data_IF_710083326370
#
_entry.id   IF_710083326370
#
_cell.length_a   1.000
_cell.length_b   1.000
_cell.length_c   1.000
_cell.angle_alpha   90.00
_cell.angle_beta   90.00
_cell.angle_gamma   90.00
#
_symmetry.space_group_name_H-M   'P 1'
#
loop_
_entity.id
_entity.type
_entity.pdbx_description
1 polymer ?
#
# COMPACT_ATOMS: atom_id res chain seq x y z
N UNK A 1 -8.52 11.36 -21.05
CA UNK A 1 -7.52 11.25 -21.71
C UNK A 1 -7.25 9.77 -21.42
N UNK A 2 -6.49 8.81 -22.69
CA UNK A 2 -6.53 7.76 -22.92
C UNK A 2 -5.57 7.37 -21.40
N UNK A 3 -6.10 6.22 -20.58
CA UNK A 3 -5.80 5.64 -19.34
C UNK A 3 -4.52 4.14 -20.30
N UNK A 4 -4.20 4.34 -20.91
CA UNK A 4 -3.07 3.69 -21.75
C UNK A 4 -1.61 4.41 -21.75
N UNK A 5 -2.09 5.78 -22.16
CA UNK A 5 -0.94 7.15 -21.59
C UNK A 5 -0.35 7.62 -20.06
N UNK A 6 -1.65 7.53 -19.53
CA UNK A 6 -0.96 7.25 -18.33
C UNK A 6 -0.69 6.40 -17.75
N UNK A 7 -0.79 5.20 -18.08
CA UNK A 7 0.29 3.93 -17.52
C UNK A 7 1.33 3.75 -17.84
N UNK A 8 1.47 4.42 -18.96
CA UNK A 8 2.44 4.44 -20.00
C UNK A 8 3.38 5.90 -18.83
N UNK A 9 2.93 6.89 -18.80
CA UNK A 9 3.91 7.94 -17.74
C UNK A 9 4.02 7.49 -16.54
N UNK A 10 3.02 6.92 -16.07
CA UNK A 10 2.86 6.16 -14.42
C UNK A 10 4.57 5.20 -14.44
N UNK A 11 4.10 4.28 -15.53
CA UNK A 11 5.71 3.27 -15.60
C UNK A 11 6.77 4.04 -16.02
N UNK A 12 6.90 5.00 -16.59
CA UNK A 12 7.84 5.65 -17.58
C UNK A 12 8.70 6.32 -16.38
N UNK A 13 8.06 7.14 -15.31
CA UNK A 13 8.11 8.15 -13.88
C UNK A 13 8.65 6.69 -13.11
N UNK A 14 7.91 5.64 -12.60
CA UNK A 14 8.24 4.92 -11.54
C UNK A 14 9.36 3.90 -11.77
N UNK A 15 9.38 3.84 -13.01
CA UNK A 15 10.86 3.32 -13.07
C UNK A 15 11.89 3.67 -12.57
N UNK A 16 12.62 4.77 -12.97
CA UNK A 16 13.68 5.40 -12.63
C UNK A 16 13.56 5.81 -11.03
N UNK A 17 12.66 6.37 -11.01
CA UNK A 17 12.23 6.80 -9.34
C UNK A 17 12.29 5.46 -8.23
N UNK A 18 11.71 4.47 -8.93
CA UNK A 18 12.57 3.15 -7.68
C UNK A 18 13.76 2.56 -8.65
N UNK A 19 14.46 2.80 -9.10
CA UNK A 19 16.02 3.29 -9.51
C UNK A 19 16.88 4.03 -8.30
N UNK A 20 16.55 5.38 -8.65
CA UNK A 20 16.71 6.65 -8.36
C UNK A 20 16.67 6.24 -6.18
N UNK A 21 15.44 5.82 -5.73
CA UNK A 21 15.03 5.56 -4.59
C UNK A 21 15.91 4.18 -4.02
N UNK A 22 16.06 3.54 -4.62
CA UNK A 22 16.98 2.09 -4.25
C UNK A 22 18.47 2.53 -4.57
N UNK A 23 18.79 3.26 -5.12
CA UNK A 23 20.31 3.59 -5.58
C UNK A 23 21.15 3.87 -4.07
N UNK A 24 20.16 5.37 -4.27
CA UNK A 24 20.90 6.53 -3.47
C UNK A 24 19.91 6.90 -2.18
N UNK A 25 18.75 6.66 -1.97
CA UNK A 25 18.16 6.64 -0.74
C UNK A 25 18.53 5.15 0.03
N UNK A 26 18.35 3.97 -0.41
CA UNK A 26 18.61 2.66 0.37
C UNK A 26 19.95 2.16 0.34
N UNK A 27 20.61 2.89 -0.18
CA UNK A 27 22.38 2.46 -0.83
C UNK A 27 22.71 1.33 -0.97
N UNK A 28 21.97 0.65 -2.39
CA UNK A 28 22.78 -0.37 -2.76
C UNK A 28 22.27 -1.63 -2.05
N UNK A 29 20.90 -1.68 -1.57
CA UNK A 29 20.46 -3.09 -0.84
C UNK A 29 19.13 -3.20 -2.23
N UNK A 30 19.41 -3.91 -3.19
CA UNK A 30 19.10 -4.01 -4.07
C UNK A 30 17.65 -4.88 -4.24
N UNK A 31 18.73 -5.95 -3.69
CA UNK A 31 17.75 -7.52 -3.16
C UNK A 31 16.64 -7.26 -2.22
N UNK A 32 16.81 -6.66 -1.40
CA UNK A 32 15.67 -6.21 -0.12
C UNK A 32 14.98 -5.50 -0.48
N UNK A 33 15.10 -4.74 -1.20
CA UNK A 33 13.94 -3.47 -1.93
C UNK A 33 13.11 -3.74 -3.11
N UNK A 34 14.55 -4.86 -3.93
CA UNK A 34 13.40 -5.42 -5.13
C UNK A 34 12.27 -6.87 -4.81
N UNK A 35 12.03 -7.03 -3.39
CA UNK A 35 11.34 -7.90 -2.65
C UNK A 35 10.84 -6.76 -2.04
N UNK A 36 10.62 -6.16 -1.24
CA UNK A 36 9.94 -5.09 -0.78
C UNK A 36 8.84 -4.56 -1.96
N UNK A 37 9.42 -4.36 -3.06
CA UNK A 37 8.63 -3.58 -4.38
C UNK A 37 7.81 -4.46 -4.41
N UNK A 38 8.07 -6.04 -4.92
CA UNK A 38 7.23 -6.76 -5.37
C UNK A 38 6.02 -7.09 -4.79
N UNK A 39 6.18 -7.40 -3.24
CA UNK A 39 5.43 -7.57 -2.11
C UNK A 39 4.19 -6.43 -2.21
N UNK A 40 5.00 -5.37 -2.00
CA UNK A 40 4.07 -4.47 -1.70
C UNK A 40 3.13 -4.20 -2.88
N UNK A 41 3.47 -4.04 -4.19
CA UNK A 41 2.93 -4.06 -5.47
C UNK A 41 1.39 -4.85 -5.50
N UNK A 42 2.18 -6.29 -5.19
CA UNK A 42 0.86 -7.02 -5.13
C UNK A 42 -0.22 -7.41 -4.50
N UNK A 43 0.37 -6.74 -2.85
CA UNK A 43 -0.77 -6.48 -1.65
C UNK A 43 -1.83 -5.34 -2.28
N UNK A 44 -1.13 -4.22 -2.67
CA UNK A 44 -2.08 -3.40 -2.96
C UNK A 44 -2.99 -3.32 -3.81
N UNK A 45 -2.30 -4.09 -5.12
CA UNK A 45 -3.03 -4.28 -6.29
C UNK A 45 -4.07 -4.68 -6.11
N UNK A 46 -4.15 -6.30 -5.02
CA UNK A 46 -5.36 -6.94 -4.77
C UNK A 46 -6.17 -6.59 -3.69
N UNK A 47 -5.53 -5.50 -3.25
CA UNK A 47 -6.29 -5.06 -2.38
C UNK A 47 -7.36 -4.16 -2.95
N UNK A 48 -7.26 -2.48 -4.19
CA UNK A 48 -7.20 -2.09 -5.19
C UNK A 48 -8.56 -2.79 -5.83
N UNK A 49 -8.21 -4.40 -6.47
CA UNK A 49 -8.86 -4.68 -7.65
C UNK A 49 -10.28 -5.18 -6.42
N UNK A 50 -10.22 -5.86 -5.27
CA UNK A 50 -10.94 -6.55 -4.25
C UNK A 50 -12.00 -5.64 -3.92
N UNK A 51 -11.35 -3.70 -3.78
CA UNK A 51 -12.23 -2.88 -3.32
C UNK A 51 -12.89 -2.32 -4.57
N UNK A 52 -12.68 -2.37 -5.78
CA UNK A 52 -13.67 -1.87 -7.11
C UNK A 52 -13.99 -2.93 -7.15
N UNK A 53 -14.16 -4.38 -7.58
CA UNK A 53 -14.99 -5.21 -7.51
C UNK A 53 -16.41 -5.52 -6.49
N UNK A 54 -16.05 -4.78 -5.13
CA UNK A 54 -17.11 -4.74 -4.37
C UNK A 54 -18.25 -3.42 -4.43
N UNK A 55 -17.86 -2.19 -5.64
CA UNK A 55 -18.13 -1.26 -5.84
C UNK A 55 -17.44 -0.09 -4.90
N UNK A 56 -16.94 -0.42 -4.26
CA UNK A 56 -16.48 0.99 -3.65
C UNK A 56 -16.08 2.39 -4.55
N UNK A 57 -15.66 1.98 -5.54
CA UNK A 57 -15.12 2.96 -5.85
C UNK A 57 -16.18 3.09 -7.73
N UNK A 58 -16.72 4.19 -7.94
CA UNK A 58 -17.10 4.56 -9.32
C UNK A 58 -15.52 5.33 -10.06
N UNK A 59 -15.04 4.23 -10.93
CA UNK A 59 -14.02 4.41 -11.64
C UNK A 59 -14.17 3.67 -13.17
N UNK A 60 -14.37 4.82 -14.44
CA UNK A 60 -14.97 4.25 -15.46
C UNK A 60 -13.89 3.81 -16.12
N UNK A 61 -12.46 4.34 -15.88
CA UNK A 61 -11.23 4.48 -16.64
C UNK A 61 -10.36 3.58 -16.06
N UNK A 62 -10.67 3.08 -14.53
CA UNK A 62 -9.95 1.70 -14.06
C UNK A 62 -8.52 2.34 -13.57
N UNK A 63 -8.22 3.39 -13.12
CA UNK A 63 -6.96 4.29 -12.77
C UNK A 63 -6.76 4.23 -11.38
N UNK A 64 -7.68 3.43 -10.33
CA UNK A 64 -7.44 3.32 -9.26
C UNK A 64 -7.06 1.88 -9.21
N UNK A 65 -6.70 1.20 -10.00
CA UNK A 65 -5.44 -0.17 -10.26
C UNK A 65 -4.48 0.53 -10.52
N UNK A 66 -4.29 1.05 -11.01
CA UNK A 66 -2.61 2.01 -11.46
C UNK A 66 -2.25 2.40 -10.03
N UNK A 67 -2.81 2.45 -9.23
CA UNK A 67 -2.14 3.96 -7.85
C UNK A 67 -1.59 2.02 -7.13
N UNK A 68 -1.71 1.19 -7.34
CA UNK A 68 -1.22 -0.27 -6.72
C UNK A 68 0.77 0.21 -7.20
N UNK A 69 1.05 0.54 -8.59
CA UNK A 69 2.29 1.08 -8.38
C UNK A 69 2.88 1.97 -7.94
N UNK A 70 1.95 2.60 -7.64
CA UNK A 70 3.06 3.97 -6.39
C UNK A 70 2.99 3.74 -5.42
N UNK A 71 2.40 2.63 -5.08
CA UNK A 71 3.01 2.12 -3.60
C UNK A 71 4.38 1.61 -3.15
N UNK A 72 4.62 1.33 -4.07
CA UNK A 72 6.15 0.99 -3.09
C UNK A 72 7.09 1.96 -3.13
N UNK A 73 6.97 3.02 -3.57
CA UNK A 73 7.31 4.41 -2.98
C UNK A 73 7.59 5.25 -1.87
N UNK A 74 6.15 4.59 -1.22
CA UNK A 74 5.89 4.69 0.38
C UNK A 74 7.00 3.53 1.06
N UNK A 75 6.18 2.28 0.31
CA UNK A 75 7.66 1.18 1.65
C UNK A 75 8.96 1.86 1.44
N UNK A 76 9.74 1.78 0.08
CA UNK A 76 11.26 2.17 -0.13
C UNK A 76 10.95 3.31 1.33
N UNK A 77 10.21 4.69 1.36
CA UNK A 77 10.43 5.92 2.17
C UNK A 77 10.20 5.59 3.47
N UNK A 78 9.17 4.49 3.74
CA UNK A 78 9.33 4.36 5.33
C UNK A 78 9.94 3.08 5.94
N UNK A 79 10.91 2.23 4.88
CA UNK A 79 12.07 1.81 5.53
C UNK A 79 13.30 2.92 5.51
N UNK A 80 13.36 3.26 4.66
CA UNK A 80 14.41 4.46 5.02
C UNK A 80 14.08 5.67 5.69
N UNK A 81 12.60 5.84 6.20
CA UNK A 81 12.70 6.70 7.77
C UNK A 81 13.13 5.86 8.61
N UNK A 82 12.34 4.81 8.63
CA UNK A 82 12.74 3.90 9.97
C UNK A 82 14.25 3.54 10.08
N UNK A 83 15.27 3.73 9.27
CA UNK A 83 16.68 3.16 9.16
C UNK A 83 17.30 4.33 9.83
N UNK A 84 16.74 5.97 9.59
CA UNK A 84 17.84 6.70 9.68
C UNK A 84 17.32 7.34 11.40
N UNK A 85 15.74 6.78 11.62
CA UNK A 85 15.27 6.77 13.10
C UNK A 85 15.89 6.25 14.01
N UNK A 86 16.16 4.72 13.10
CA UNK A 86 17.05 3.48 14.33
C UNK A 86 18.03 3.80 14.49
N UNK A 87 18.82 4.79 13.30
CA UNK A 87 21.07 5.12 13.55
C UNK A 87 20.35 5.91 14.66
N UNK A 88 20.21 6.39 15.11
CA UNK A 88 20.07 7.12 17.25
C UNK A 88 19.75 6.41 17.99
N UNK A 89 20.55 4.96 17.82
CA UNK A 89 19.84 4.46 18.78
C UNK A 89 18.97 3.95 19.62
N UNK A 90 17.69 4.51 19.32
CA UNK A 90 16.58 4.50 20.40
C UNK A 90 15.70 4.34 19.14
N UNK A 91 15.34 3.37 18.32
CA UNK A 91 14.05 2.65 17.80
C UNK A 91 13.39 1.39 18.53
N UNK A 92 13.01 1.83 19.59
CA UNK A 92 12.07 0.59 19.90
C UNK A 92 11.19 0.10 18.61
N UNK A 93 11.00 -1.23 18.89
CA UNK A 93 10.13 -2.25 17.74
C UNK A 93 8.52 -1.32 17.20
N UNK A 94 8.00 -1.15 18.33
CA UNK A 94 7.15 -0.32 17.96
C UNK A 94 7.21 1.03 17.27
N UNK A 95 7.97 1.91 17.89
CA UNK A 95 8.44 3.18 16.49
C UNK A 95 8.71 2.69 14.85
N UNK A 96 9.10 1.81 14.79
CA UNK A 96 9.01 1.41 13.14
C UNK A 96 7.82 0.92 13.05
N UNK A 97 7.30 0.10 13.52
CA UNK A 97 5.64 -0.17 13.03
C UNK A 97 5.05 0.84 12.71
N UNK A 98 5.02 1.53 14.09
CA UNK A 98 4.11 3.04 13.41
C UNK A 98 4.63 3.96 12.31
N UNK A 99 6.25 3.73 12.22
CA UNK A 99 6.32 4.51 11.31
C UNK A 99 6.05 3.86 9.72
N UNK A 100 6.12 2.73 9.86
CA UNK A 100 5.34 2.25 8.44
C UNK A 100 3.81 2.31 8.07
N UNK A 101 3.14 2.32 9.08
CA UNK A 101 1.60 2.56 9.15
C UNK A 101 1.19 4.46 8.74
N UNK A 102 2.16 4.88 9.36
CA UNK A 102 1.70 6.66 9.21
C UNK A 102 2.35 6.76 7.71
N UNK A 103 3.61 6.89 7.38
CA UNK A 103 4.00 6.63 6.22
C UNK A 103 3.04 6.15 5.02
N UNK A 104 2.05 4.95 5.07
CA UNK A 104 1.43 4.25 4.57
C UNK A 104 -0.21 5.50 4.96
N UNK A 105 0.15 5.81 5.56
CA UNK A 105 -1.42 6.75 5.62
C UNK A 105 -1.38 8.36 5.06
N UNK A 106 -0.62 8.59 5.54
CA UNK A 106 0.02 9.86 4.90
C UNK A 106 -0.17 10.02 3.20
N UNK A 107 0.58 8.85 2.75
CA UNK A 107 0.83 8.55 1.06
C UNK A 107 -0.60 8.19 0.74
N UNK A 108 -1.55 7.57 1.35
CA UNK A 108 -2.89 7.25 0.95
C UNK A 108 -3.69 8.64 0.90
N UNK A 109 -3.58 9.51 1.71
CA UNK A 109 -3.94 10.96 1.40
C UNK A 109 -3.42 11.78 0.58
N UNK A 110 -2.09 11.63 0.66
CA UNK A 110 -1.82 12.76 -1.01
C UNK A 110 -2.38 11.77 -2.35
N UNK A 111 -2.47 10.04 -2.84
CA UNK A 111 -2.67 9.87 -3.37
C UNK A 111 -3.90 9.96 -3.81
N UNK A 112 -5.25 9.59 -2.95
CA UNK A 112 -6.69 9.96 -3.14
C UNK A 112 -6.97 11.49 -2.92
N UNK A 113 -6.01 12.47 -2.47
CA UNK A 113 -6.19 14.11 -2.64
C UNK A 113 -5.59 14.22 -4.13
N UNK A 114 -4.85 13.51 -4.86
CA UNK A 114 -4.30 13.71 -5.77
C UNK A 114 -5.27 13.47 -7.16
N UNK A 115 -5.98 12.29 -6.55
CA UNK A 115 -6.70 11.26 -7.69
C UNK A 115 -8.30 11.97 -7.55
N UNK A 116 -8.72 12.77 -6.44
CA UNK A 116 -10.41 13.56 -6.33
C UNK A 116 -9.93 15.24 -6.97
N UNK A 117 -8.98 15.56 -7.05
CA UNK A 117 -8.49 16.97 -7.61
C UNK A 117 -8.48 16.55 -9.36
N UNK A 118 -8.24 15.47 -9.54
CA UNK A 118 -8.36 15.32 -10.97
C UNK A 118 -9.48 14.67 -11.90
N UNK A 119 -10.21 14.44 -10.56
CA UNK A 119 -11.45 13.67 -10.65
C UNK A 119 -11.35 12.48 -11.66
N UNK A 120 -10.62 11.49 -10.91
CA UNK A 120 -10.16 10.37 -11.62
C UNK A 120 -10.78 8.97 -11.42
N UNK A 121 -11.66 9.59 -10.41
CA UNK A 121 -12.40 8.24 -9.50
C UNK A 121 -13.35 9.04 -8.50
N UNK A 122 -14.55 8.50 -7.87
CA UNK A 122 -15.36 8.97 -6.86
C UNK A 122 -15.54 7.80 -6.24
N UNK A 123 -15.57 7.79 -4.36
CA UNK A 123 -16.26 6.89 -3.69
C UNK A 123 -17.66 6.81 -4.19
N UNK A 124 -18.13 5.43 -4.16
CA UNK A 124 -19.83 5.17 -4.12
C UNK A 124 -20.48 5.30 -2.77
N UNK A 125 -20.77 6.63 -3.19
CA UNK A 125 -21.70 7.48 -1.60
C UNK A 125 -22.74 6.06 -1.25
N UNK A 126 -22.85 4.76 -2.04
CA UNK A 126 -24.02 4.28 -0.65
C UNK A 126 -23.27 3.04 -0.24
N UNK A 127 -22.00 2.94 -0.30
CA UNK A 127 -20.62 2.48 0.45
C UNK A 127 -19.97 3.09 1.36
N UNK A 128 -20.37 4.71 1.78
CA UNK A 128 -19.64 5.53 2.55
C UNK A 128 -20.46 5.07 3.97
N UNK A 129 -19.87 4.44 4.72
CA UNK A 129 -20.46 4.09 6.05
C UNK A 129 -20.60 5.35 6.80
N UNK A 130 -21.24 5.36 7.80
CA UNK A 130 -21.52 6.32 9.16
C UNK A 130 -20.28 7.50 9.29
N UNK A 131 -18.81 6.89 9.12
CA UNK A 131 -17.36 7.42 9.37
C UNK A 131 -16.99 7.55 7.96
N UNK A 132 -18.13 8.60 8.11
CA UNK A 132 -17.44 10.19 6.37
C UNK A 132 -15.70 10.50 7.25
N UNK A 133 -14.83 10.38 6.55
CA UNK A 133 -13.80 11.35 6.65
C UNK A 133 -13.69 12.24 5.36
N UNK A 134 -13.70 13.67 5.21
CA UNK A 134 -13.16 14.45 3.90
C UNK A 134 -11.58 14.61 3.80
N UNK A 135 -11.22 14.15 3.05
CA UNK A 135 -9.78 13.72 2.60
C UNK A 135 -9.33 15.79 3.08
N UNK A 136 -8.60 16.35 3.35
CA UNK A 136 -8.07 17.48 3.38
C UNK A 136 -7.29 18.20 2.36
N UNK A 137 -6.68 17.34 1.59
CA UNK A 137 -6.26 17.51 0.52
C UNK A 137 -7.50 16.80 -0.98
N UNK A 138 -7.99 17.86 -1.68
CA UNK A 138 -8.96 17.57 -2.76
C UNK A 138 -10.25 17.47 -2.66
N UNK A 139 -11.08 17.51 -0.73
CA UNK A 139 -11.88 17.36 -0.76
C UNK A 139 -12.91 16.30 -0.72
N UNK A 140 -12.54 15.04 -0.92
CA UNK A 140 -13.65 13.84 -1.53
C UNK A 140 -13.62 13.35 -0.04
N UNK A 141 -14.93 12.76 -0.26
CA UNK A 141 -15.13 12.38 1.11
C UNK A 141 -15.14 10.68 0.82
N UNK A 142 -14.05 10.23 1.95
CA UNK A 142 -14.04 8.66 1.55
C UNK A 142 -14.42 8.24 3.08
N UNK A 143 -14.24 6.61 3.07
CA UNK A 143 -14.69 5.98 4.44
C UNK A 143 -13.38 6.09 4.91
N UNK A 144 -13.69 6.10 6.64
CA UNK A 144 -12.18 6.50 7.34
C UNK A 144 -11.57 5.27 7.64
N UNK A 145 -12.43 4.38 7.59
CA UNK A 145 -11.70 2.79 7.30
C UNK A 145 -10.74 2.61 6.61
N UNK A 146 -10.92 2.81 5.34
CA UNK A 146 -9.83 2.75 4.07
C UNK A 146 -8.18 3.20 4.36
N UNK A 147 -8.23 4.32 4.84
CA UNK A 147 -6.55 5.01 4.78
C UNK A 147 -5.96 4.05 6.02
N UNK A 148 -6.87 3.53 6.98
CA UNK A 148 -6.71 2.68 7.90
C UNK A 148 -6.12 1.31 7.61
N UNK A 149 -6.69 1.05 6.56
CA UNK A 149 -6.35 -0.63 6.15
C UNK A 149 -5.37 -0.72 5.68
N UNK A 150 -5.17 0.45 4.94
CA UNK A 150 -4.12 0.61 3.64
C UNK A 150 -2.72 0.92 4.54
N UNK A 151 -2.78 1.14 5.54
CA UNK A 151 -1.52 1.33 7.27
C UNK A 151 -1.54 0.46 7.51
N UNK A 152 -2.26 -0.47 7.64
CA UNK A 152 -2.31 -1.77 8.47
C UNK A 152 -1.41 -3.04 6.84
N UNK A 153 -1.96 -2.84 6.23
CA UNK A 153 -1.42 -3.87 4.77
C UNK A 153 0.10 -3.11 4.43
N UNK A 154 0.48 -2.08 4.70
CA UNK A 154 1.84 -1.41 5.00
C UNK A 154 2.75 -2.56 6.06
N UNK A 155 2.11 -2.38 7.39
CA UNK A 155 2.54 -3.13 8.47
C UNK A 155 2.66 -4.73 7.82
N UNK A 156 1.60 -5.42 6.99
CA UNK A 156 1.63 -6.96 6.29
C UNK A 156 2.84 -6.71 5.79
N UNK A 157 3.09 -6.11 4.78
CA UNK A 157 4.03 -6.28 3.83
C UNK A 157 5.57 -6.51 4.09
N UNK A 158 5.86 -5.30 5.50
CA UNK A 158 6.85 -5.32 6.02
C UNK A 158 7.41 -6.95 6.92
N UNK A 159 6.03 -7.46 7.55
CA UNK A 159 6.13 -8.49 8.11
C UNK A 159 6.59 -9.57 7.57
N UNK A 160 5.90 -9.42 6.05
CA UNK A 160 6.30 -9.94 5.12
C UNK A 160 7.65 -10.10 4.48
N UNK A 161 8.00 -9.00 4.07
CA UNK A 161 9.35 -8.72 3.28
C UNK A 161 10.49 -9.07 4.27
N UNK A 162 10.30 -8.87 5.45
CA UNK A 162 11.47 -8.91 6.39
C UNK A 162 11.62 -10.09 7.70
N UNK A 163 10.46 -10.34 8.09
CA UNK A 163 10.07 -11.03 9.41
C UNK A 163 10.05 -12.71 8.24
N UNK A 164 8.97 -12.56 8.27
CA UNK A 164 8.55 -14.24 7.25
C UNK A 164 9.95 -14.16 6.09
N UNK A 165 10.05 -13.65 5.62
CA UNK A 165 11.18 -14.23 4.68
C UNK A 165 12.84 -14.49 5.63
N UNK A 166 13.02 -13.82 6.75
CA UNK A 166 14.18 -14.36 7.46
C UNK A 166 14.07 -15.46 8.08
N UNK A 167 12.57 -16.21 8.37
CA UNK A 167 12.43 -17.10 9.18
C UNK A 167 12.42 -18.26 7.52
N UNK A 168 12.10 -17.81 6.44
CA UNK A 168 12.20 -18.93 5.66
C UNK A 168 13.60 -18.93 4.59
N UNK A 169 14.46 -17.70 4.55
CA UNK A 169 15.81 -18.47 4.91
C UNK A 169 16.60 -19.42 5.81
N UNK A 170 16.39 -19.20 7.19
CA UNK A 170 16.58 -20.27 8.14
C UNK A 170 16.47 -21.61 7.82
N UNK A 171 15.16 -22.16 7.25
CA UNK A 171 14.68 -22.81 6.35
C UNK A 171 15.78 -23.21 5.29
N UNK A 172 16.46 -22.77 4.55
CA UNK A 172 17.21 -23.01 3.14
C UNK A 172 16.62 -22.74 1.94
N UNK A 173 15.55 -21.67 2.05
CA UNK A 173 14.41 -21.83 0.78
C UNK A 173 15.18 -21.12 -0.11
N UNK A 174 15.45 -20.96 -1.09
CA UNK A 174 15.90 -20.58 -2.23
C UNK A 174 15.56 -18.89 -2.31
N UNK A 175 16.49 -18.07 -2.37
CA UNK A 175 15.92 -16.56 -2.65
C UNK A 175 14.80 -16.22 -3.91
N UNK A 176 14.78 -17.14 -4.55
CA UNK A 176 13.52 -16.67 -5.77
C UNK A 176 12.60 -17.50 -5.28
N UNK A 177 12.56 -19.07 -5.02
CA UNK A 177 11.22 -19.47 -4.17
C UNK A 177 10.84 -19.08 -3.09
N UNK A 178 11.35 -18.05 -2.30
CA UNK A 178 11.14 -17.25 -0.74
C UNK A 178 10.03 -16.20 -1.78
N UNK A 179 11.08 -15.26 -2.44
CA UNK A 179 10.45 -14.62 -3.47
C UNK A 179 8.97 -14.37 -3.36
N UNK A 180 8.63 -15.79 -4.42
CA UNK A 180 7.69 -16.13 -5.30
C UNK A 180 6.23 -16.75 -4.10
N UNK A 181 7.12 -17.11 -3.20
CA UNK A 181 5.94 -17.57 -1.85
C UNK A 181 6.18 -16.33 -1.06
N UNK A 182 6.53 -15.50 -0.86
CA UNK A 182 5.87 -14.27 -0.38
C UNK A 182 5.00 -13.26 -1.08
N UNK A 183 5.03 -13.36 -2.40
CA UNK A 183 4.42 -12.55 -3.33
C UNK A 183 2.88 -13.43 -3.26
N UNK A 184 3.03 -14.83 -2.99
CA UNK A 184 1.78 -15.92 -3.16
C UNK A 184 0.61 -15.18 -1.55
N UNK A 185 1.43 -15.02 -0.88
CA UNK A 185 1.08 -14.47 0.30
C UNK A 185 0.84 -13.30 0.94
N UNK A 186 1.67 -12.47 -0.09
CA UNK A 186 1.08 -10.89 0.03
C UNK A 186 -0.48 -10.61 -0.82
N UNK A 187 -0.70 -11.37 -1.94
CA UNK A 187 -2.06 -11.64 -2.17
C UNK A 187 -3.30 -12.32 -1.03
N UNK A 188 -2.81 -13.05 -0.30
CA UNK A 188 -3.36 -13.95 0.29
C UNK A 188 -3.66 -13.10 1.66
N UNK A 189 -2.70 -12.09 2.10
CA UNK A 189 -2.93 -10.89 2.96
C UNK A 189 -3.71 -10.27 2.88
N UNK A 190 -3.51 -9.21 1.53
CA UNK A 190 -4.30 -8.60 0.75
C UNK A 190 -5.88 -8.58 0.74
N UNK A 191 -6.61 -10.02 0.32
CA UNK A 191 -7.34 -10.46 0.54
C UNK A 191 -8.20 -10.93 1.95
N UNK A 192 -7.09 -11.25 2.94
CA UNK A 192 -7.39 -11.76 3.97
C UNK A 192 -7.99 -10.12 4.89
N UNK A 193 -7.17 -8.74 4.70
CA UNK A 193 -7.52 -7.81 5.18
C UNK A 193 -8.76 -7.07 4.48
N UNK A 194 -9.06 -7.29 3.20
CA UNK A 194 -9.83 -6.87 2.85
C UNK A 194 -11.34 -7.37 3.55
N UNK A 195 -11.33 -8.76 4.04
CA UNK A 195 -12.38 -9.49 3.76
C UNK A 195 -13.14 -9.15 5.63
N UNK A 196 -11.39 -9.11 6.27
CA UNK A 196 -11.83 -8.55 7.90
C UNK A 196 -12.16 -7.07 7.66
N UNK A 197 -11.57 -6.53 6.93
CA UNK A 197 -12.24 -4.58 7.13
C UNK A 197 -13.89 -4.73 6.41
N UNK A 198 -14.64 -5.96 5.28
CA UNK A 198 -15.55 -5.63 4.75
C UNK A 198 -16.91 -6.50 6.57
N UNK A 199 -15.76 -7.39 6.97
CA UNK A 199 -16.91 -7.65 8.69
C UNK A 199 -17.27 -6.60 9.37
N UNK A 200 -15.48 -5.64 9.39
CA UNK A 200 -15.51 -5.19 10.63
C UNK A 200 -16.30 -4.08 10.07
N UNK A 201 -16.82 -3.52 8.91
CA UNK A 201 -18.08 -2.62 8.60
C UNK A 201 -19.07 -2.73 8.77
N UNK A 202 -19.73 -4.04 8.20
CA UNK A 202 -20.75 -4.60 8.79
C UNK A 202 -21.42 -5.23 10.17
N UNK A 203 -20.13 -4.58 11.24
CA UNK A 203 -20.66 -5.01 12.49
C UNK A 203 -20.99 -3.16 12.58
N UNK A 204 -19.99 -2.81 12.18
CA UNK A 204 -20.66 -1.09 12.65
C UNK A 204 -21.21 -0.63 12.09
N UNK A 205 -22.22 -1.16 11.34
CA UNK A 205 -23.21 -1.33 10.42
C UNK A 205 -24.57 -1.52 11.01
N UNK A 206 -24.26 -2.69 12.10
CA UNK A 206 -25.34 -3.45 12.38
C UNK A 206 -25.35 -2.96 14.25
N UNK A 207 -24.54 -2.07 14.89
CA UNK A 207 -24.66 -1.70 15.92
C UNK A 207 -24.99 -0.15 16.14
N UNK A 208 -25.32 0.35 14.60
CA UNK A 208 -25.79 1.82 15.09
C UNK A 208 -27.22 1.61 13.66
#
# INVERSE_FOLDING_TARGET
MDISIIALYVLAIVGPLMVFLTHYVVRGRNRDMTRLWFITFFSYMIYYWLAKSYGFFNDPEGVVDIFSLLWPIAAISSFWISERLSYKGTGMPFFKWMTYFLVAVVFAFLLDGAGGVMHWYTYNPEKLGASTFINPIGGLAMPALMPFLLGILMMGVFFLAFSVYRELRKRRIGETSATLLLAALSIAMGGALWVASDLVLGFVKSVL
#
